data_IF_886934778353
#
_entry.id   IF_886934778353
#
_cell.length_a   1.000
_cell.length_b   1.000
_cell.length_c   1.000
_cell.angle_alpha   90.00
_cell.angle_beta   90.00
_cell.angle_gamma   90.00
#
_symmetry.space_group_name_H-M   'P 1'
#
loop_
_entity.id
_entity.type
_entity.pdbx_description
1 polymer ?
#
# COMPACT_ATOMS: atom_id res chain seq x y z
N UNK A 1 -21.34 -58.61 -18.56
CA UNK A 1 -20.53 -58.15 -18.94
C UNK A 1 -20.55 -56.51 -19.56
N UNK A 2 -21.28 -56.67 -20.73
CA UNK A 2 -21.60 -55.47 -21.63
C UNK A 2 -22.08 -54.34 -20.73
N UNK A 3 -22.91 -54.36 -20.04
CA UNK A 3 -23.09 -53.13 -19.04
C UNK A 3 -21.70 -52.72 -18.22
N UNK A 4 -21.12 -53.30 -17.59
CA UNK A 4 -20.22 -53.18 -16.94
C UNK A 4 -18.86 -51.98 -17.45
N UNK A 5 -18.75 -52.60 -19.14
CA UNK A 5 -17.84 -52.00 -19.98
C UNK A 5 -18.41 -50.49 -20.32
N UNK A 6 -19.73 -50.54 -20.63
CA UNK A 6 -20.55 -49.38 -20.53
C UNK A 6 -20.17 -48.37 -19.75
N UNK A 7 -20.47 -48.74 -18.41
CA UNK A 7 -19.89 -48.08 -17.15
C UNK A 7 -18.96 -47.59 -16.79
N UNK A 8 -17.74 -48.41 -17.45
CA UNK A 8 -16.69 -48.05 -17.17
C UNK A 8 -16.41 -47.03 -18.70
N UNK A 9 -16.75 -46.72 -18.97
CA UNK A 9 -16.50 -46.12 -19.94
C UNK A 9 -16.91 -44.78 -19.95
N UNK A 10 -17.94 -44.79 -19.88
CA UNK A 10 -18.73 -43.50 -18.99
C UNK A 10 -17.79 -42.88 -17.98
N UNK A 11 -17.42 -43.51 -16.95
CA UNK A 11 -16.56 -42.56 -15.55
C UNK A 11 -15.37 -42.91 -16.38
N UNK A 12 -14.29 -43.25 -17.16
CA UNK A 12 -13.47 -43.02 -17.95
C UNK A 12 -13.45 -41.66 -18.54
N UNK A 13 -14.54 -41.05 -19.41
CA UNK A 13 -15.01 -40.16 -20.06
C UNK A 13 -15.10 -38.88 -18.83
N UNK A 14 -15.58 -39.36 -17.84
CA UNK A 14 -15.81 -38.46 -16.85
C UNK A 14 -14.58 -37.95 -16.17
N UNK A 15 -13.56 -38.83 -16.24
CA UNK A 15 -12.21 -38.70 -15.49
C UNK A 15 -10.97 -38.26 -16.39
N UNK A 16 -11.55 -37.71 -17.89
CA UNK A 16 -10.60 -37.25 -19.25
C UNK A 16 -11.50 -35.78 -18.68
N UNK A 17 -12.31 -35.55 -18.21
CA UNK A 17 -12.78 -33.96 -18.27
C UNK A 17 -12.84 -33.20 -16.99
N UNK A 18 -11.94 -34.13 -16.44
CA UNK A 18 -11.03 -33.66 -15.15
C UNK A 18 -10.00 -32.77 -14.79
N UNK A 19 -10.02 -32.97 -15.81
CA UNK A 19 -8.38 -32.25 -16.76
C UNK A 19 -7.32 -31.34 -17.05
N UNK A 20 -8.21 -29.94 -16.67
CA UNK A 20 -7.91 -28.72 -16.37
C UNK A 20 -8.32 -28.28 -15.02
N UNK A 21 -8.13 -27.73 -14.20
CA UNK A 21 -8.97 -26.20 -13.14
C UNK A 21 -7.76 -25.20 -13.93
N UNK A 22 -8.58 -24.30 -14.47
CA UNK A 22 -8.41 -22.76 -15.46
C UNK A 22 -7.72 -22.23 -14.00
N UNK A 23 -6.65 -21.01 -14.42
CA UNK A 23 -6.91 -19.96 -13.77
C UNK A 23 -7.58 -18.93 -13.92
N UNK A 24 -8.01 -17.44 -13.43
CA UNK A 24 -8.51 -16.72 -13.46
C UNK A 24 -7.69 -15.20 -13.14
N UNK A 25 -8.26 -14.52 -14.18
CA UNK A 25 -7.82 -12.68 -13.63
C UNK A 25 -8.90 -12.26 -12.39
N UNK A 26 -8.84 -11.83 -11.49
CA UNK A 26 -9.32 -10.78 -10.93
C UNK A 26 -9.10 -9.35 -10.69
N UNK A 27 -9.19 -7.95 -11.66
CA UNK A 27 -8.93 -6.73 -11.03
C UNK A 27 -9.49 -6.41 -9.99
N UNK A 28 -8.80 -5.74 -9.15
CA UNK A 28 -9.51 -4.76 -7.93
C UNK A 28 -8.77 -3.62 -8.10
N UNK A 29 -9.21 -2.20 -7.77
CA UNK A 29 -8.33 -0.86 -8.22
C UNK A 29 -9.96 -0.01 -7.46
N UNK A 30 -8.91 1.39 -6.97
CA UNK A 30 -9.66 1.74 -6.17
C UNK A 30 -8.74 3.40 -5.76
N UNK A 31 -8.85 3.93 -5.46
CA UNK A 31 -8.47 5.58 -5.32
C UNK A 31 -8.14 5.73 -3.30
N UNK A 32 -6.65 5.84 -3.16
CA UNK A 32 -6.12 6.40 -1.70
C UNK A 32 -5.32 7.30 -2.09
N UNK A 33 -4.44 7.91 -0.73
CA UNK A 33 -3.24 8.37 -1.03
C UNK A 33 -3.05 9.69 -2.14
N UNK A 34 -4.21 10.62 -2.42
CA UNK A 34 -4.05 11.31 -3.72
C UNK A 34 -3.78 11.00 -5.11
N UNK A 35 -3.90 8.96 -5.04
CA UNK A 35 -3.62 8.73 -6.48
C UNK A 35 -4.77 7.30 -6.69
N UNK A 36 -4.63 6.50 -7.88
CA UNK A 36 -5.54 5.74 -7.57
C UNK A 36 -4.41 4.28 -7.76
N UNK A 37 -5.20 2.94 -7.14
CA UNK A 37 -4.16 1.80 -7.15
C UNK A 37 -4.92 0.81 -8.20
N UNK A 38 -4.25 -0.04 -8.61
CA UNK A 38 -5.05 -1.01 -9.95
C UNK A 38 -3.85 -2.60 -9.08
N UNK A 39 -4.90 -4.20 -8.72
CA UNK A 39 -4.27 -4.79 -8.40
C UNK A 39 -4.76 -6.05 -9.26
N UNK A 40 -3.75 -6.24 -9.91
CA UNK A 40 -4.22 -8.07 -10.98
C UNK A 40 -4.24 -9.30 -9.88
N UNK A 41 -5.31 -10.42 -9.75
CA UNK A 41 -4.17 -11.12 -9.07
C UNK A 41 -4.96 -12.27 -9.87
N UNK A 42 -4.26 -13.01 -10.17
CA UNK A 42 -4.09 -14.98 -10.85
C UNK A 42 -4.51 -15.84 -9.81
N UNK A 43 -5.95 -16.37 -9.57
CA UNK A 43 -6.08 -17.24 -9.10
C UNK A 43 -6.75 -18.54 -9.66
N UNK A 44 -7.04 -19.77 -8.50
CA UNK A 44 -7.75 -21.02 -9.13
C UNK A 44 -9.07 -20.66 -9.74
N UNK A 45 -9.75 -21.04 -10.28
CA UNK A 45 -11.45 -20.52 -10.98
C UNK A 45 -12.41 -20.82 -10.45
N UNK A 46 -12.11 -22.20 -9.03
CA UNK A 46 -13.09 -21.78 -7.75
C UNK A 46 -12.79 -21.63 -6.84
N UNK A 47 -11.23 -20.34 -6.96
CA UNK A 47 -11.39 -20.63 -5.69
C UNK A 47 -12.09 -19.05 -4.91
N UNK A 48 -12.32 -18.83 -3.98
CA UNK A 48 -12.93 -17.97 -3.46
C UNK A 48 -12.09 -17.09 -3.29
N UNK A 49 -12.58 -15.74 -3.23
CA UNK A 49 -11.97 -14.39 -3.73
C UNK A 49 -12.69 -13.36 -2.51
N UNK A 50 -13.77 -13.60 -1.62
CA UNK A 50 -14.99 -12.82 -1.42
C UNK A 50 -13.66 -12.27 -0.38
N UNK A 51 -14.28 -10.96 0.20
CA UNK A 51 -13.32 -10.22 1.04
C UNK A 51 -11.89 -9.87 0.64
N UNK A 52 -11.38 -10.59 -0.34
CA UNK A 52 -10.23 -10.14 -0.94
C UNK A 52 -10.14 -8.18 -0.49
N UNK A 53 -10.88 -7.72 -1.77
CA UNK A 53 -10.89 -6.50 -2.06
C UNK A 53 -10.93 -5.54 -0.40
N UNK A 54 -12.02 -5.75 0.56
CA UNK A 54 -11.94 -5.49 1.59
C UNK A 54 -10.62 -5.44 2.62
N UNK A 55 -9.99 -6.43 2.46
CA UNK A 55 -8.84 -6.47 3.28
C UNK A 55 -7.80 -5.50 2.74
N UNK A 56 -7.45 -5.47 1.55
CA UNK A 56 -6.99 -4.56 0.49
C UNK A 56 -6.91 -3.32 1.11
N UNK A 57 -8.25 -2.90 0.90
CA UNK A 57 -8.42 -1.33 1.58
C UNK A 57 -8.20 -0.90 2.86
N UNK A 58 -8.57 -2.40 3.77
CA UNK A 58 -8.23 -2.24 5.07
C UNK A 58 -6.67 -1.94 5.86
N UNK A 59 -5.84 -3.24 4.37
CA UNK A 59 -4.48 -2.15 4.69
C UNK A 59 -4.71 -1.09 4.11
N UNK A 60 -4.62 -0.33 3.10
CA UNK A 60 -4.48 1.01 2.45
C UNK A 60 -4.29 2.15 3.64
N UNK A 61 -5.89 1.39 4.31
CA UNK A 61 -6.16 2.89 5.28
C UNK A 61 -5.51 2.42 6.21
N UNK A 62 -4.89 1.63 6.53
CA UNK A 62 -4.24 1.42 7.68
C UNK A 62 -2.48 2.37 7.45
N UNK A 63 -2.08 2.08 6.43
CA UNK A 63 -1.12 3.22 5.87
C UNK A 63 -1.33 3.97 6.04
N UNK A 64 -2.35 4.53 5.06
CA UNK A 64 -2.88 6.07 5.35
C UNK A 64 -2.55 6.84 6.44
N UNK A 65 -3.61 5.86 7.23
CA UNK A 65 -3.63 6.53 9.38
C UNK A 65 -2.34 6.62 9.37
N UNK A 66 -1.15 5.54 8.86
CA UNK A 66 0.21 6.15 9.80
C UNK A 66 0.72 6.91 9.06
N UNK A 67 0.99 7.00 7.79
CA UNK A 67 1.77 7.75 6.94
C UNK A 67 1.21 9.43 6.14
N UNK A 68 0.22 9.52 5.96
CA UNK A 68 -0.58 10.44 5.60
C UNK A 68 -0.39 12.09 6.24
N UNK A 69 0.51 12.89 5.43
CA UNK A 69 0.63 14.06 5.97
C UNK A 69 -0.50 14.85 5.82
N UNK A 70 -1.60 14.39 4.75
CA UNK A 70 -2.66 15.44 5.28
C UNK A 70 -3.37 15.23 6.17
N UNK A 71 -3.68 14.11 6.88
CA UNK A 71 -4.33 13.66 7.78
C UNK A 71 -3.88 14.53 8.81
N UNK A 72 -4.35 15.32 9.88
CA UNK A 72 -3.76 15.50 11.19
C UNK A 72 -3.84 14.93 12.33
N UNK A 73 -4.53 13.53 12.86
CA UNK A 73 -4.62 12.74 13.37
C UNK A 73 -3.74 11.17 13.01
N UNK A 74 -3.01 11.33 12.03
CA UNK A 74 -2.04 10.13 11.42
C UNK A 74 -1.13 9.67 12.36
N UNK A 75 -0.46 8.93 12.28
CA UNK A 75 0.81 8.97 13.26
C UNK A 75 1.84 9.71 12.62
N UNK A 76 2.39 10.12 11.52
CA UNK A 76 3.68 11.08 11.58
C UNK A 76 2.90 12.58 11.47
N UNK A 77 1.48 12.84 11.23
CA UNK A 77 1.18 14.04 11.57
C UNK A 77 1.58 14.33 13.25
N UNK A 78 1.00 13.36 14.16
CA UNK A 78 1.12 13.49 15.45
C UNK A 78 2.67 13.66 15.69
N UNK A 79 3.55 12.53 15.24
CA UNK A 79 4.92 13.24 15.07
C UNK A 79 5.24 14.19 14.85
N UNK A 80 5.35 14.61 13.90
CA UNK A 80 6.08 15.68 13.60
C UNK A 80 5.61 16.64 14.81
N UNK A 81 4.23 16.80 15.56
CA UNK A 81 3.68 18.01 15.63
C UNK A 81 4.56 17.66 17.66
N UNK A 82 5.05 16.92 17.70
CA UNK A 82 5.73 16.93 18.83
C UNK A 82 7.13 18.56 18.38
N UNK A 83 7.18 18.55 20.00
CA UNK A 83 7.91 19.99 20.34
C UNK A 83 9.11 19.56 20.45
N UNK A 84 9.38 18.88 21.18
CA UNK A 84 10.48 18.58 22.25
C UNK A 84 10.87 17.21 21.72
N UNK A 85 12.37 17.03 21.59
CA UNK A 85 13.82 15.77 20.61
C UNK A 85 13.48 14.70 22.21
N UNK A 86 13.08 15.04 23.57
CA UNK A 86 13.29 14.42 24.17
C UNK A 86 11.91 13.55 24.44
N UNK A 87 10.73 13.69 23.88
CA UNK A 87 9.60 13.53 24.06
C UNK A 87 9.60 12.20 23.81
N UNK A 88 8.78 11.33 24.27
CA UNK A 88 8.55 10.10 24.07
C UNK A 88 7.27 9.94 23.13
N UNK A 89 7.28 8.74 21.74
CA UNK A 89 6.41 8.77 20.85
C UNK A 89 6.22 7.12 20.46
N UNK A 90 4.66 6.52 21.07
CA UNK A 90 4.51 5.69 20.80
C UNK A 90 4.67 5.01 19.25
N UNK A 91 5.08 4.09 18.36
CA UNK A 91 5.09 4.18 17.58
C UNK A 91 4.63 2.79 17.13
N UNK A 92 4.16 2.30 15.52
CA UNK A 92 3.49 1.39 14.99
C UNK A 92 4.89 0.72 14.36
N UNK A 93 4.75 -0.70 14.10
CA UNK A 93 5.72 -1.40 12.93
C UNK A 93 6.13 -1.20 12.15
N UNK A 94 4.73 -0.28 11.15
CA UNK A 94 4.41 -0.11 9.86
C UNK A 94 5.53 1.40 9.58
N UNK A 95 5.40 1.87 10.82
CA UNK A 95 5.94 3.66 10.73
C UNK A 95 7.86 3.47 11.47
N UNK A 96 7.78 2.69 12.01
CA UNK A 96 9.30 2.38 12.43
C UNK A 96 10.12 1.75 10.96
N UNK A 97 9.45 0.58 10.78
CA UNK A 97 9.56 -0.25 9.35
C UNK A 97 10.11 1.11 8.33
N UNK A 98 8.92 2.16 7.70
CA UNK A 98 9.32 3.28 6.60
C UNK A 98 10.20 4.35 7.58
N UNK A 99 10.43 4.35 8.64
CA UNK A 99 11.83 5.24 8.71
C UNK A 99 13.22 4.39 9.09
N UNK A 100 13.26 3.44 9.26
CA UNK A 100 14.47 2.87 9.01
C UNK A 100 14.81 2.45 7.47
N UNK A 101 13.81 2.45 6.48
CA UNK A 101 14.23 2.62 5.31
C UNK A 101 14.16 3.62 4.85
N UNK A 102 13.79 4.66 5.47
CA UNK A 102 14.20 6.25 5.19
C UNK A 102 15.54 6.32 5.43
N UNK A 103 16.26 6.15 6.19
CA UNK A 103 17.30 6.39 7.02
C UNK A 103 18.39 5.47 6.09
N UNK A 104 17.98 4.56 5.56
CA UNK A 104 19.23 3.49 5.07
C UNK A 104 19.31 4.09 3.87
N UNK A 105 18.13 4.66 2.78
CA UNK A 105 17.78 5.49 1.31
C UNK A 105 18.68 6.76 1.55
N UNK A 106 18.65 7.50 2.73
CA UNK A 106 19.23 9.02 2.74
C UNK A 106 20.71 8.34 2.81
N UNK A 107 21.25 7.23 3.87
CA UNK A 107 22.51 6.91 3.82
C UNK A 107 23.22 6.48 2.49
N UNK A 108 22.10 5.46 1.61
CA UNK A 108 22.46 5.33 0.70
C UNK A 108 22.63 6.42 -0.85
N UNK A 109 22.06 7.30 -0.56
CA UNK A 109 21.61 8.18 -1.89
C UNK A 109 22.57 9.38 -1.26
N UNK A 110 23.72 9.07 -0.65
CA UNK A 110 24.69 10.38 0.23
C UNK A 110 23.68 11.60 0.50
N UNK A 111 22.50 11.32 0.93
CA UNK A 111 21.62 12.89 1.42
C UNK A 111 21.00 13.29 -0.08
N UNK A 112 20.76 12.70 -1.37
CA UNK A 112 20.53 13.22 -1.95
C UNK A 112 18.80 12.70 -2.10
N UNK A 113 18.74 11.58 -1.48
CA UNK A 113 17.23 11.48 -0.90
C UNK A 113 17.08 11.97 0.87
N UNK A 114 16.03 12.98 0.99
CA UNK A 114 15.82 12.93 2.27
C UNK A 114 14.64 13.15 3.07
N UNK A 115 14.02 12.30 3.77
CA UNK A 115 12.76 12.05 3.90
C UNK A 115 12.36 13.27 5.64
N UNK A 116 12.84 14.17 5.84
CA UNK A 116 13.11 14.88 6.97
C UNK A 116 12.70 16.67 6.03
N UNK A 117 12.94 16.69 4.90
CA UNK A 117 12.27 17.99 4.33
C UNK A 117 11.29 18.85 4.05
N UNK A 118 9.92 17.94 5.11
CA UNK A 118 8.92 18.81 5.33
C UNK A 118 8.76 20.11 5.31
N UNK A 119 9.49 20.35 5.99
CA UNK A 119 9.68 22.14 6.52
C UNK A 119 10.10 23.01 5.17
N UNK A 120 10.91 22.52 4.55
CA UNK A 120 11.30 23.39 3.12
C UNK A 120 10.25 22.98 2.63
N UNK A 121 9.73 21.86 1.76
CA UNK A 121 8.61 21.64 0.97
C UNK A 121 7.10 22.55 1.37
N UNK A 122 7.08 23.05 2.50
CA UNK A 122 6.00 23.40 3.28
C UNK A 122 6.35 25.18 3.05
N UNK A 123 7.50 25.11 3.27
CA UNK A 123 8.13 26.77 3.10
C UNK A 123 7.90 27.28 1.33
N UNK A 124 8.04 26.39 0.32
CA UNK A 124 8.35 26.21 -0.95
C UNK A 124 6.84 26.63 -1.24
N UNK A 125 5.62 26.44 -0.69
CA UNK A 125 4.40 26.14 -0.91
C UNK A 125 3.75 24.63 -1.82
N UNK A 126 4.56 23.94 -1.62
CA UNK A 126 4.63 22.87 -2.45
C UNK A 126 4.08 21.54 -1.11
N UNK A 127 3.75 21.80 -0.45
CA UNK A 127 3.07 21.06 1.08
C UNK A 127 1.26 21.30 0.98
N UNK A 128 0.99 20.69 2.03
CA UNK A 128 -0.45 20.95 2.65
C UNK A 128 -1.19 21.82 2.51
N UNK A 129 -0.47 22.75 3.19
CA UNK A 129 -0.56 24.00 3.15
C UNK A 129 -0.96 25.09 1.99
N UNK A 130 -0.97 24.91 0.69
CA UNK A 130 -1.29 25.48 -0.69
C UNK A 130 0.38 26.87 -0.60
N UNK A 131 0.04 27.04 -1.98
CA UNK A 131 1.24 27.80 -2.82
C UNK A 131 0.88 29.43 -1.61
N UNK A 132 2.13 29.22 -1.63
CA UNK A 132 2.66 31.07 -1.25
C UNK A 132 3.14 31.88 -2.45
N UNK A 133 2.39 32.89 -2.47
CA UNK A 133 3.04 33.89 -3.43
C UNK A 133 4.25 34.80 -3.80
N UNK A 134 4.93 33.99 -2.72
CA UNK A 134 6.35 34.48 -2.54
C UNK A 134 7.30 33.34 -1.98
N UNK A 135 8.78 33.64 -3.08
CA UNK A 135 9.82 32.61 -3.16
C UNK A 135 10.58 33.07 -1.82
N UNK A 136 11.18 32.36 -0.69
CA UNK A 136 11.90 32.26 0.38
C UNK A 136 12.94 32.98 0.28
N UNK A 137 12.91 33.99 1.28
CA UNK A 137 14.71 34.51 1.05
C UNK A 137 15.45 33.21 1.69
N UNK A 138 17.08 34.13 1.38
CA UNK A 138 18.30 33.17 1.57
C UNK A 138 18.10 33.08 3.55
N UNK A 139 17.84 34.14 4.08
CA UNK A 139 17.64 33.77 5.61
C UNK A 139 16.35 33.01 6.37
N UNK A 140 15.35 32.29 5.28
CA UNK A 140 14.31 31.72 5.74
C UNK A 140 14.76 30.72 5.44
N UNK A 141 15.93 30.16 4.55
CA UNK A 141 16.11 28.76 4.01
C UNK A 141 16.94 28.04 4.90
#
# INVERSE_FOLDING_TARGET
MKKIIKNAGFIFLIVLLTGCIGKREILISGKTMGTTYHITVVTGYFEDTAGLEEEIEKRLKAVNRSMSTYMKDSEISRFNALKNTDEKFYISDDFLQVMMIAKKVYEFTGGAWDGTVDPLVTMWGFGRFGVKDSVPSAEEI
#
